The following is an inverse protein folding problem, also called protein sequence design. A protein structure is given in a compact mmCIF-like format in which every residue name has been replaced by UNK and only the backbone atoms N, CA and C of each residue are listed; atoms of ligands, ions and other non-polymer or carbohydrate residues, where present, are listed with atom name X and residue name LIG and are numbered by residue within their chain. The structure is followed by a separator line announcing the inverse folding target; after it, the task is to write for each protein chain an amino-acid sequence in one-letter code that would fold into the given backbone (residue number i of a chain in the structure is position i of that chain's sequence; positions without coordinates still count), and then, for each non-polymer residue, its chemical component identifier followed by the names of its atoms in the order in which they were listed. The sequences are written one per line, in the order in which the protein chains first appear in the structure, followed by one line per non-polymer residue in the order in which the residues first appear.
data_IF_755467003575
#
_entry.id   IF_755467003575
#
_cell.length_a   1.000
_cell.length_b   1.000
_cell.length_c   1.000
_cell.angle_alpha   90.00
_cell.angle_beta   90.00
_cell.angle_gamma   90.00
#
_symmetry.space_group_name_H-M   'P 1'
#
loop_
_entity.id
_entity.type
_entity.pdbx_description
1 polymer ?
#
# COMPACT_ATOMS: atom_id res chain seq x y z
N UNK A 1 18.33 -12.74 -14.67
CA UNK A 1 17.51 -11.71 -14.59
C UNK A 1 16.48 -11.57 -13.96
N UNK A 2 16.15 -10.94 -13.28
CA UNK A 2 14.96 -10.85 -12.25
C UNK A 2 14.41 -9.56 -12.48
N UNK A 3 13.07 -8.99 -12.67
CA UNK A 3 12.77 -7.98 -12.40
C UNK A 3 11.88 -7.93 -10.71
N UNK A 4 12.54 -6.83 -10.54
CA UNK A 4 12.08 -6.70 -8.84
C UNK A 4 11.09 -5.43 -9.12
N UNK A 5 10.56 -5.31 -8.48
CA UNK A 5 9.35 -4.31 -8.04
C UNK A 5 9.01 -3.64 -6.64
N UNK A 6 9.62 -2.41 -6.56
CA UNK A 6 10.23 -1.96 -5.72
C UNK A 6 8.57 -0.98 -4.62
N UNK A 7 8.25 -1.48 -3.37
CA UNK A 7 7.21 -0.46 -3.19
C UNK A 7 7.66 -0.64 -1.10
N UNK A 8 7.19 0.52 -0.78
CA UNK A 8 7.38 0.33 0.79
C UNK A 8 6.74 -0.65 1.25
N UNK A 9 5.62 -0.62 1.30
CA UNK A 9 4.20 -1.64 1.59
C UNK A 9 3.39 -2.12 0.86
N UNK A 10 2.73 -3.18 1.05
CA UNK A 10 1.96 -3.90 0.14
C UNK A 10 0.37 -3.79 1.10
N UNK A 11 -0.19 -2.87 1.03
CA UNK A 11 -1.86 -3.01 1.81
C UNK A 11 -2.82 -3.87 1.22
N UNK A 12 -3.33 -4.74 1.92
CA UNK A 12 -4.37 -5.46 2.28
C UNK A 12 -5.76 -5.28 1.16
N UNK A 13 -6.23 -3.68 1.39
CA UNK A 13 -7.28 -3.30 0.44
C UNK A 13 -6.56 -2.33 -0.18
N UNK A 14 -6.16 -2.47 -1.39
CA UNK A 14 -5.68 -1.57 -2.00
C UNK A 14 -5.94 -1.38 -3.63
N UNK A 15 -5.97 -0.45 -4.18
CA UNK A 15 -5.89 -0.54 -5.48
C UNK A 15 -4.60 0.71 -5.93
N UNK A 16 -5.14 1.54 -7.38
CA UNK A 16 -3.80 2.49 -7.89
C UNK A 16 -2.59 1.05 -8.04
N UNK A 17 -1.53 2.04 -7.56
CA UNK A 17 -0.59 1.47 -7.68
C UNK A 17 -0.02 0.10 -7.14
N UNK A 18 -0.67 -0.28 -6.19
CA UNK A 18 -0.67 -1.64 -5.58
C UNK A 18 -1.28 -2.74 -6.92
N UNK A 19 -2.62 -2.32 -7.18
CA UNK A 19 -3.39 -3.56 -8.41
C UNK A 19 -2.18 -3.36 -9.78
N UNK A 20 -1.38 -1.98 -9.92
CA UNK A 20 -0.58 -1.68 -10.95
C UNK A 20 0.40 -2.53 -10.84
N UNK A 21 0.81 -3.01 -10.07
CA UNK A 21 2.34 -3.63 -9.54
C UNK A 21 1.93 -5.18 -9.76
N UNK A 22 0.70 -5.58 -9.04
CA UNK A 22 0.56 -6.79 -8.84
C UNK A 22 -0.36 -7.64 -10.17
N UNK A 23 -0.81 -6.82 -11.32
CA UNK A 23 -0.78 -6.94 -12.55
C UNK A 23 0.13 -7.17 -13.40
N UNK A 24 1.04 -6.14 -13.62
CA UNK A 24 2.35 -6.13 -14.30
C UNK A 24 3.08 -7.84 -13.79
N UNK A 25 3.15 -7.53 -12.65
CA UNK A 25 4.15 -8.93 -12.14
C UNK A 25 3.48 -10.11 -12.81
N UNK A 26 1.89 -10.31 -12.72
CA UNK A 26 1.28 -11.49 -13.12
C UNK A 26 1.31 -11.80 -14.66
N UNK A 27 1.02 -10.56 -15.25
CA UNK A 27 1.68 -10.35 -17.07
C UNK A 27 2.99 -10.90 -16.66
N UNK A 28 4.08 -10.08 -16.60
CA UNK A 28 5.43 -10.32 -16.62
C UNK A 28 6.01 -12.31 -16.57
N UNK A 29 4.95 -12.43 -15.24
CA UNK A 29 5.06 -14.10 -14.88
C UNK A 29 4.35 -15.35 -15.80
N UNK A 30 3.16 -14.98 -16.69
CA UNK A 30 2.75 -15.32 -17.55
C UNK A 30 3.04 -15.37 -18.85
N UNK A 31 4.26 -14.52 -19.10
CA UNK A 31 4.63 -14.55 -20.06
C UNK A 31 6.74 -15.33 -20.03
N UNK A 32 6.76 -15.78 -19.11
CA UNK A 32 7.84 -16.54 -18.38
C UNK A 32 8.97 -15.76 -17.40
N UNK A 33 8.68 -14.19 -17.60
CA UNK A 33 9.48 -13.37 -16.83
C UNK A 33 9.98 -13.76 -15.37
N UNK A 34 10.69 -13.97 -14.62
CA UNK A 34 11.19 -13.96 -13.33
C UNK A 34 10.71 -12.50 -12.81
N UNK A 35 9.95 -12.65 -12.00
CA UNK A 35 9.75 -11.08 -11.18
C UNK A 35 9.43 -11.56 -10.03
N UNK A 36 9.93 -10.35 -8.77
CA UNK A 36 9.20 -10.55 -7.55
C UNK A 36 8.80 -9.09 -6.98
N UNK A 37 8.16 -8.91 -5.75
CA UNK A 37 7.50 -7.91 -5.46
C UNK A 37 8.69 -7.40 -4.14
N UNK A 38 9.61 -6.33 -4.07
CA UNK A 38 10.08 -5.79 -3.03
C UNK A 38 9.56 -5.07 -1.96
N UNK A 39 9.23 -5.31 -0.78
CA UNK A 39 9.14 -4.93 0.32
C UNK A 39 9.77 -4.40 1.80
N UNK A 40 9.47 -3.11 2.13
CA UNK A 40 11.11 -2.71 2.99
C UNK A 40 10.42 -1.95 4.69
N UNK A 41 8.84 -2.43 4.92
CA UNK A 41 7.75 -2.48 6.01
C UNK A 41 8.25 -4.01 6.87
N UNK A 42 7.76 -3.43 8.14
CA UNK A 42 8.01 -4.46 9.45
C UNK A 42 6.62 -5.43 9.14
N UNK A 43 5.99 -6.34 8.43
CA UNK A 43 5.11 -6.79 8.40
C UNK A 43 5.13 -8.16 8.19
N UNK A 44 4.49 -8.62 8.79
CA UNK A 44 4.11 -10.48 8.28
C UNK A 44 3.26 -10.52 6.96
N UNK A 45 3.99 -11.15 5.52
CA UNK A 45 3.40 -11.10 4.53
C UNK A 45 2.65 -12.39 4.69
N UNK A 46 2.85 -13.38 5.56
CA UNK A 46 2.29 -15.17 4.79
C UNK A 46 0.83 -14.94 4.91
N UNK A 47 0.24 -13.88 5.78
CA UNK A 47 -1.44 -13.88 5.51
C UNK A 47 -1.99 -13.15 3.72
N UNK A 48 -1.29 -12.24 3.81
CA UNK A 48 -1.49 -11.53 2.95
C UNK A 48 -0.99 -12.33 1.60
N UNK A 49 0.04 -12.85 1.89
CA UNK A 49 0.46 -13.50 0.48
C UNK A 49 -0.88 -14.71 -0.38
N UNK A 50 -1.49 -15.45 1.36
CA UNK A 50 -1.93 -16.44 0.79
C UNK A 50 -3.43 -15.84 0.32
N UNK A 51 -4.11 -14.71 0.92
CA UNK A 51 -4.94 -14.12 0.31
C UNK A 51 -5.07 -13.86 -0.76
N UNK A 52 -3.84 -12.98 -1.43
CA UNK A 52 -3.38 -12.30 -2.61
C UNK A 52 -3.62 -13.63 -4.15
N UNK A 53 -2.82 -14.81 -3.32
CA UNK A 53 -3.00 -15.69 -4.18
C UNK A 53 -4.11 -16.75 -4.38
N UNK A 54 -4.78 -17.08 -3.26
CA UNK A 54 -6.44 -17.76 -3.45
C UNK A 54 -7.08 -16.25 -4.02
N UNK A 55 -7.25 -15.22 -4.06
CA UNK A 55 -7.86 -14.35 -5.01
C UNK A 55 -7.73 -14.22 -6.95
N UNK A 56 -6.28 -14.77 -6.94
CA UNK A 56 -5.77 -14.79 -8.37
C UNK A 56 -4.78 -13.43 -8.16
N UNK A 57 -4.50 -12.60 -7.50
CA UNK A 57 -4.38 -11.33 -7.61
C UNK A 57 -2.45 -11.49 -7.42
N UNK A 58 -2.29 -12.33 -7.05
CA UNK A 58 -0.53 -12.75 -6.73
C UNK A 58 -0.40 -14.17 -7.83
N UNK A 59 0.60 -13.86 -8.76
CA UNK A 59 0.33 -15.27 -9.57
C UNK A 59 1.35 -16.23 -8.53
N UNK A 60 0.91 -17.37 -8.59
CA UNK A 60 2.01 -18.40 -8.44
C UNK A 60 3.23 -18.50 -8.18
N UNK A 61 4.06 -18.16 -9.67
CA UNK A 61 5.59 -17.46 -9.71
C UNK A 61 6.01 -16.40 -9.18
N UNK A 62 5.01 -15.50 -8.29
CA UNK A 62 5.70 -14.07 -8.23
C UNK A 62 5.94 -14.26 -6.74
N UNK A 63 6.87 -14.18 -6.61
CA UNK A 63 7.29 -14.15 -5.17
C UNK A 63 7.63 -12.68 -4.61
N UNK A 64 7.06 -12.66 -3.12
CA UNK A 64 6.77 -10.93 -2.22
C UNK A 64 8.07 -11.42 -1.37
N UNK A 65 8.77 -10.20 -1.45
CA UNK A 65 10.50 -10.45 -0.52
C UNK A 65 10.01 -9.43 0.20
N UNK A 66 10.30 -9.66 1.61
CA UNK A 66 10.18 -8.66 2.30
C UNK A 66 11.44 -8.40 3.38
N UNK A 67 12.00 -7.16 3.09
CA UNK A 67 13.98 -6.92 4.05
C UNK A 67 13.49 -7.54 5.50
N UNK A 68 12.59 -7.73 6.02
CA UNK A 68 12.23 -8.28 7.64
C UNK A 68 12.40 -9.92 7.71
N UNK A 69 11.47 -10.25 6.92
CA UNK A 69 11.51 -11.77 6.71
C UNK A 69 12.85 -12.26 6.04
N UNK A 70 13.41 -11.74 5.03
CA UNK A 70 14.78 -12.33 4.85
C UNK A 70 15.88 -12.32 5.86
N UNK A 71 16.13 -11.16 6.58
CA UNK A 71 16.93 -10.92 7.76
C UNK A 71 16.57 -12.04 8.67
N UNK A 72 15.35 -12.24 9.02
CA UNK A 72 15.07 -13.47 9.99
C UNK A 72 15.22 -14.81 9.33
N UNK A 73 15.05 -14.94 8.06
CA UNK A 73 15.32 -16.20 7.71
C UNK A 73 16.73 -16.58 7.66
N UNK A 74 17.50 -15.31 6.90
CA UNK A 74 19.60 -15.27 7.25
C UNK A 74 19.85 -15.85 8.37
N UNK A 75 19.08 -15.61 9.49
CA UNK A 75 20.32 -15.61 10.97
C UNK A 75 18.95 -16.68 11.85
N UNK A 76 17.98 -16.90 11.36
CA UNK A 76 17.11 -18.48 12.13
C UNK A 76 18.08 -19.56 11.67
N UNK A 77 17.99 -20.50 12.87
CA UNK A 77 18.84 -21.42 12.74
C UNK A 77 17.76 -22.93 13.12
N UNK A 78 18.25 -23.83 12.33
CA UNK A 78 17.51 -25.19 11.85
C UNK A 78 18.24 -25.94 12.94
N UNK A 79 17.27 -26.00 14.23
CA UNK A 79 17.95 -26.83 15.63
C UNK A 79 16.99 -26.95 16.65
N UNK A 80 16.78 -28.22 16.64
CA UNK A 80 15.38 -28.83 17.41
C UNK A 80 15.49 -28.55 19.11
N UNK A 81 16.75 -28.44 19.14
CA UNK A 81 16.77 -28.22 20.93
C UNK A 81 16.52 -26.35 21.03
N UNK A 82 16.65 -25.90 20.35
CA UNK A 82 16.75 -24.56 20.22
C UNK A 82 14.84 -24.01 20.34
N UNK A 83 14.29 -24.83 19.22
CA UNK A 83 12.79 -25.10 18.92
C UNK A 83 12.27 -25.36 19.99
N UNK A 84 12.60 -26.68 20.56
CA UNK A 84 11.65 -27.26 21.99
C UNK A 84 12.15 -26.09 23.10
N UNK A 85 13.11 -25.64 23.04
CA UNK A 85 13.06 -24.19 24.25
C UNK A 85 12.56 -23.23 23.83
N UNK A 86 12.54 -22.83 22.81
CA UNK A 86 11.07 -21.72 22.58
C UNK A 86 9.87 -22.09 22.44
N UNK A 87 9.64 -23.39 22.37
CA UNK A 87 8.02 -23.59 22.97
C UNK A 87 8.38 -23.88 24.17
N UNK A 88 8.59 -24.40 25.15
CA UNK A 88 8.64 -24.59 26.68
C UNK A 88 8.36 -23.47 27.20
N UNK A 89 9.30 -22.23 26.54
CA UNK A 89 9.64 -20.91 26.89
C UNK A 89 7.80 -20.31 26.53
N UNK A 90 7.25 -20.32 25.10
CA UNK A 90 6.37 -20.11 25.25
C UNK A 90 5.25 -20.33 25.59
N UNK A 91 4.87 -21.79 25.51
CA UNK A 91 4.26 -21.81 26.35
C UNK A 91 3.59 -21.85 28.10
N UNK A 92 5.11 -21.65 29.27
CA UNK A 92 4.88 -20.75 30.10
C UNK A 92 4.42 -19.26 30.00
N UNK A 93 4.73 -18.62 29.14
CA UNK A 93 4.48 -17.40 28.73
C UNK A 93 3.29 -17.31 28.36
N UNK A 94 2.81 -18.17 27.67
CA UNK A 94 1.00 -17.91 27.03
C UNK A 94 0.29 -18.38 28.65
N UNK A 95 0.72 -18.89 29.23
CA UNK A 95 -0.44 -18.93 30.54
C UNK A 95 -0.96 -18.20 31.12
N UNK A 96 -2.20 -17.77 30.91
CA UNK A 96 -2.91 -16.80 31.47
C UNK A 96 -2.82 -16.64 33.35
N UNK A 97 -3.01 -18.01 33.92
CA UNK A 97 -2.76 -17.71 35.12
C UNK A 97 -0.80 -18.06 35.43
N UNK A 98 -1.17 -17.03 36.39
CA UNK A 98 0.66 -17.13 36.88
C UNK A 98 0.94 -17.24 37.91
N UNK A 99 1.27 -17.93 38.96
CA UNK A 99 1.70 -18.02 40.26
C UNK A 99 2.14 -16.68 41.13
N UNK A 100 1.78 -16.21 41.95
CA UNK A 100 2.26 -15.08 42.90
C UNK A 100 1.77 -13.76 42.09
N UNK A 101 0.45 -13.75 41.24
CA UNK A 101 0.27 -12.18 40.98
C UNK A 101 -1.65 -12.27 40.93
N UNK A 102 -1.89 -11.16 41.42
CA UNK A 102 -3.05 -10.90 40.93
C UNK A 102 -3.38 -10.65 39.55
N UNK A 103 -4.79 -11.22 39.11
CA UNK A 103 -4.86 -10.94 37.59
C UNK A 103 -5.86 -10.03 37.42
N UNK A 104 -6.48 -9.24 36.83
CA UNK A 104 -7.11 -8.55 36.27
C UNK A 104 -7.78 -9.21 34.10
N UNK A 105 -8.43 -9.82 33.99
CA UNK A 105 -9.05 -10.36 32.58
C UNK A 105 -9.71 -8.89 32.28
N UNK A 106 -9.73 -8.96 30.58
CA UNK A 106 -10.63 -8.67 29.64
C UNK A 106 -10.30 -9.14 28.69
N UNK A 107 -11.95 -9.92 27.87
CA UNK A 107 -11.60 -9.78 26.39
C UNK A 107 -12.49 -9.20 25.19
N UNK A 108 -12.55 -9.09 24.59
CA UNK A 108 -13.32 -8.42 23.23
C UNK A 108 -12.60 -9.57 22.57
N UNK A 109 -14.09 -9.81 21.25
CA UNK A 109 -13.64 -10.79 20.18
C UNK A 109 -12.77 -12.11 20.32
N UNK A 110 -11.97 -11.68 19.27
CA UNK A 110 -11.01 -12.08 19.10
C UNK A 110 -9.21 -12.09 19.72
N UNK A 111 -10.34 -11.34 21.07
CA UNK A 111 -8.41 -10.49 21.68
C UNK A 111 -8.91 -10.82 22.97
N UNK A 112 -7.56 -11.05 24.01
CA UNK A 112 -8.16 -11.44 25.37
C UNK A 112 -6.96 -10.71 25.73
N UNK A 113 -7.14 -9.85 27.10
CA UNK A 113 -5.86 -9.18 27.49
C UNK A 113 -6.11 -9.71 28.80
N UNK A 114 -4.61 -9.60 29.83
CA UNK A 114 -4.57 -9.77 31.12
C UNK A 114 -3.59 -8.46 31.64
N UNK A 115 -4.20 -8.04 33.57
CA UNK A 115 -2.95 -6.96 33.42
C UNK A 115 -2.65 -7.98 34.89
N UNK A 116 -1.16 -8.05 35.50
CA UNK A 116 -0.63 -8.60 36.21
C UNK A 116 0.01 -7.89 37.55
N UNK A 117 -0.15 -7.93 38.58
CA UNK A 117 -0.27 -7.34 39.43
C UNK A 117 0.58 -7.89 41.00
N UNK A 118 1.49 -7.70 41.36
CA UNK A 118 2.23 -8.18 42.25
C UNK A 118 2.61 -7.08 43.49
N UNK A 119 2.97 -7.58 45.01
CA UNK A 119 2.61 -6.52 45.46
C UNK A 119 2.41 -4.96 45.71
N UNK A 120 0.91 -5.31 45.29
CA UNK A 120 0.04 -3.88 45.04
C UNK A 120 0.80 -2.79 43.52
N UNK A 121 1.58 -3.54 42.80
CA UNK A 121 2.40 -2.93 41.87
C UNK A 121 1.92 -3.56 40.59
N UNK A 122 1.84 -2.58 39.60
CA UNK A 122 1.14 -3.34 38.45
C UNK A 122 2.72 -3.77 37.32
N UNK A 123 2.64 -5.00 37.27
CA UNK A 123 3.97 -5.23 36.65
C UNK A 123 3.67 -5.99 35.32
N UNK A 124 3.05 -6.00 34.75
CA UNK A 124 2.70 -6.69 33.47
C UNK A 124 1.68 -6.51 33.00
N UNK A 125 2.00 -6.53 31.23
CA UNK A 125 0.36 -6.69 30.67
C UNK A 125 0.46 -7.58 29.61
N UNK A 126 -0.22 -8.72 29.61
CA UNK A 126 -0.76 -9.49 28.16
C UNK A 126 -1.35 -9.58 27.53
N UNK A 127 -0.97 -9.72 26.11
CA UNK A 127 -1.90 -9.65 24.83
C UNK A 127 -2.14 -10.81 24.27
N UNK A 128 -3.43 -11.79 24.13
CA UNK A 128 -3.50 -12.60 22.59
C UNK A 128 -4.67 -12.08 21.90
N UNK A 129 -3.92 -12.57 21.14
CA UNK A 129 -4.82 -12.85 19.51
C UNK A 129 -4.97 -13.88 18.85
N UNK A 130 -6.39 -14.39 18.77
CA UNK A 130 -6.45 -15.39 18.12
C UNK A 130 -6.58 -16.92 19.46
N UNK A 131 -6.13 -16.66 19.93
CA UNK A 131 -5.97 -17.49 21.74
C UNK A 131 -3.86 -17.61 21.96
N UNK A 132 -3.32 -17.14 20.73
CA UNK A 132 -2.08 -17.41 21.18
C UNK A 132 -1.18 -15.83 21.51
N UNK A 133 -0.06 -15.61 22.68
CA UNK A 133 0.34 -14.49 22.98
C UNK A 133 1.15 -14.11 22.04
N UNK A 134 0.54 -12.81 21.61
CA UNK A 134 1.18 -12.11 20.90
C UNK A 134 1.99 -10.90 21.48
N UNK A 135 1.85 -10.35 22.92
CA UNK A 135 3.19 -9.66 23.10
C UNK A 135 3.03 -9.49 24.66
N UNK A 136 3.83 -9.47 25.61
CA UNK A 136 3.86 -9.33 26.53
C UNK A 136 4.82 -7.78 26.69
N UNK A 137 4.12 -6.61 27.97
CA UNK A 137 4.30 -5.66 28.28
C UNK A 137 5.02 -5.33 29.73
N UNK A 138 6.33 -5.03 29.56
CA UNK A 138 6.43 -5.31 31.66
C UNK A 138 6.72 -3.87 32.17
N UNK A 139 6.30 -3.29 33.47
CA UNK A 139 6.07 -2.46 33.47
C UNK A 139 7.31 -2.18 35.24
N UNK A 140 7.36 -0.91 35.47
CA UNK A 140 8.38 -0.68 36.17
C UNK A 140 8.06 0.77 37.07
N UNK A 141 7.63 0.73 38.25
CA UNK A 141 7.33 2.19 38.95
C UNK A 141 6.17 2.88 37.66
N UNK A 142 4.98 1.81 37.58
CA UNK A 142 3.67 2.40 36.77
C UNK A 142 4.03 2.86 35.37
N UNK A 143 5.40 2.67 34.95
CA UNK A 143 5.98 3.18 33.50
C UNK A 143 6.45 1.80 33.00
N UNK A 144 5.99 1.69 31.52
CA UNK A 144 6.27 0.73 30.77
C UNK A 144 7.40 0.90 30.34
N UNK A 145 8.28 -0.28 30.45
CA UNK A 145 9.90 0.01 30.24
C UNK A 145 10.30 -1.18 29.02
N UNK A 146 9.75 -1.83 28.86
CA UNK A 146 9.87 -3.17 28.12
C UNK A 146 8.69 -3.42 27.46
N UNK A 147 8.72 -4.15 25.88
CA UNK A 147 7.66 -4.94 25.43
C UNK A 147 8.36 -6.07 24.68
N UNK A 148 8.09 -7.51 24.60
CA UNK A 148 8.52 -8.73 24.22
C UNK A 148 6.90 -8.87 23.00
N UNK A 149 7.44 -9.01 21.99
CA UNK A 149 6.41 -9.25 21.00
C UNK A 149 7.04 -11.00 20.57
N UNK A 150 5.84 -11.84 20.45
CA UNK A 150 5.98 -13.03 19.80
C UNK A 150 5.47 -13.55 18.41
N UNK A 151 5.86 -14.25 17.05
CA UNK A 151 5.26 -14.59 16.31
C UNK A 151 5.99 -15.78 15.94
N UNK A 152 4.81 -16.57 15.65
CA UNK A 152 5.13 -18.32 15.66
C UNK A 152 5.82 -18.62 16.87
N UNK A 153 5.15 -18.57 18.38
CA UNK A 153 5.61 -18.79 19.49
C UNK A 153 7.20 -18.58 19.45
N UNK A 154 7.62 -17.77 18.79
CA UNK A 154 8.72 -17.31 19.14
C UNK A 154 9.31 -15.90 19.63
N UNK A 155 9.95 -15.36 20.24
CA UNK A 155 10.06 -14.28 20.66
C UNK A 155 11.05 -13.44 19.57
N UNK A 156 10.75 -12.25 18.83
CA UNK A 156 10.99 -12.07 17.62
C UNK A 156 11.56 -10.46 17.62
N UNK A 157 10.81 -9.81 18.70
CA UNK A 157 10.97 -8.46 18.58
C UNK A 157 11.11 -8.02 20.54
N UNK A 158 12.13 -7.43 20.67
CA UNK A 158 12.09 -6.51 22.24
C UNK A 158 12.09 -5.05 21.77
N UNK A 159 11.46 -4.45 22.81
CA UNK A 159 10.85 -2.69 22.34
C UNK A 159 11.36 -2.60 24.10
N UNK A 160 12.28 -1.25 23.79
CA UNK A 160 12.61 -0.99 25.01
C UNK A 160 11.56 0.61 24.99
N UNK A 161 11.14 1.39 26.18
CA UNK A 161 10.64 2.64 26.18
C UNK A 161 11.41 3.88 27.60
N UNK A 162 11.66 4.74 26.80
CA UNK A 162 12.09 5.90 27.61
C UNK A 162 11.13 6.36 28.72
N UNK A 163 11.29 7.28 29.71
CA UNK A 163 10.76 7.82 30.77
C UNK A 163 9.52 8.16 30.51
N UNK A 164 9.26 9.22 29.14
CA UNK A 164 8.34 9.09 28.15
C UNK A 164 7.34 8.11 27.84
N UNK A 165 7.77 7.20 28.13
CA UNK A 165 6.90 5.84 27.84
C UNK A 165 6.57 6.31 25.86
N UNK A 166 7.75 6.81 25.42
CA UNK A 166 7.95 6.67 24.09
C UNK A 166 9.01 5.38 23.54
N UNK A 167 8.38 4.70 22.23
CA UNK A 167 9.99 3.87 22.69
C UNK A 167 11.30 4.28 22.01
N UNK A 168 12.43 3.65 22.73
CA UNK A 168 13.50 4.10 22.70
C UNK A 168 14.57 3.22 21.87
N UNK A 169 14.33 1.79 21.71
CA UNK A 169 15.62 1.15 20.94
C UNK A 169 14.10 -0.12 20.74
N UNK A 170 14.28 -1.02 19.58
CA UNK A 170 13.42 -2.10 18.90
C UNK A 170 14.95 -3.11 18.32
N UNK A 171 14.94 -4.27 19.36
CA UNK A 171 15.68 -5.23 18.60
C UNK A 171 14.99 -6.03 18.08
N UNK A 172 15.14 -6.75 16.80
CA UNK A 172 15.16 -8.12 16.30
C UNK A 172 15.84 -9.09 16.26
N UNK A 173 15.17 -10.23 16.40
CA UNK A 173 15.70 -11.12 17.21
C UNK A 173 15.70 -12.74 16.35
N UNK A 174 16.31 -13.46 15.99
CA UNK A 174 16.25 -14.71 15.52
C UNK A 174 16.22 -15.42 16.61
N UNK A 175 15.84 -17.12 15.77
CA UNK A 175 15.44 -18.01 17.10
C UNK A 175 16.16 -18.43 18.04
N UNK A 176 17.25 -18.24 18.00
CA UNK A 176 18.30 -18.80 18.83
C UNK A 176 19.00 -17.49 20.08
N UNK A 177 17.67 -16.13 19.62
CA UNK A 177 17.88 -14.59 19.97
C UNK A 177 19.55 -13.89 19.95
N UNK A 178 19.92 -14.30 19.09
CA UNK A 178 20.71 -13.60 18.55
C UNK A 178 19.93 -12.13 18.02
N UNK A 179 20.28 -10.85 18.22
CA UNK A 179 20.03 -9.55 17.81
C UNK A 179 20.38 -9.47 16.23
N UNK A 180 20.51 -9.27 15.54
CA UNK A 180 20.20 -9.10 14.00
C UNK A 180 20.51 -7.49 14.28
N UNK A 181 19.43 -7.03 14.17
CA UNK A 181 19.15 -5.27 13.73
C UNK A 181 18.48 -4.85 15.01
N UNK A 182 19.21 -3.86 15.30
CA UNK A 182 18.27 -2.36 16.34
C UNK A 182 18.68 -1.18 15.65
N UNK A 183 16.94 -1.05 16.27
CA UNK A 183 16.76 0.73 15.88
C UNK A 183 17.06 1.48 17.40
N UNK A 184 17.53 2.38 16.91
CA UNK A 184 17.47 3.41 18.21
C UNK A 184 16.58 4.44 17.59
N UNK A 185 15.63 5.32 18.36
CA UNK A 185 15.11 6.31 18.50
C UNK A 185 15.17 7.56 19.30
N UNK A 186 14.96 8.78 18.98
CA UNK A 186 15.11 10.01 18.89
C UNK A 186 13.77 10.36 20.18
N UNK A 187 14.06 11.33 20.58
CA UNK A 187 12.30 12.13 21.55
C UNK A 187 11.14 12.51 20.58
N UNK A 188 11.47 12.68 19.45
CA UNK A 188 10.64 13.03 18.04
C UNK A 188 10.00 11.37 17.74
N UNK A 189 10.57 10.26 17.93
CA UNK A 189 9.83 9.31 17.26
C UNK A 189 10.75 9.34 15.96
N UNK A 190 11.88 9.51 15.88
CA UNK A 190 12.45 9.45 14.31
C UNK A 190 13.87 8.69 14.79
N UNK A 191 13.81 7.73 13.72
CA UNK A 191 14.79 6.72 13.72
C UNK A 191 16.46 7.85 13.88
N UNK A 192 17.05 7.59 14.83
CA UNK A 192 18.70 8.00 15.38
C UNK A 192 19.91 7.53 14.70
N UNK A 193 19.73 6.09 14.80
CA UNK A 193 20.47 5.16 14.52
C UNK A 193 20.12 3.59 14.20
N UNK A 194 20.50 2.77 13.15
CA UNK A 194 20.17 1.64 12.87
C UNK A 194 22.04 0.58 12.79
N UNK A 195 21.81 -0.26 14.01
CA UNK A 195 22.80 -0.99 14.22
C UNK A 195 22.73 -2.36 12.83
N UNK A 196 23.09 -3.07 12.07
CA UNK A 196 22.79 -4.41 12.24
C UNK A 196 24.41 -5.02 12.04
N UNK A 197 23.80 -5.95 12.77
CA UNK A 197 24.91 -7.21 13.35
C UNK A 197 24.96 -8.79 12.13
N UNK A 198 25.85 -9.05 11.61
CA UNK A 198 26.38 -9.81 11.05
C UNK A 198 27.15 -10.60 11.55
N UNK A 199 26.78 -12.27 12.08
CA UNK A 199 26.65 -13.64 12.81
C UNK A 199 28.11 -13.83 12.68
N UNK A 200 28.11 -13.63 10.90
CA UNK A 200 29.41 -15.21 10.43
C UNK A 200 30.34 -13.79 10.32
N UNK A 201 30.06 -12.58 9.75
CA UNK A 201 31.50 -11.84 9.88
C UNK A 201 32.15 -10.79 11.24
N UNK A 202 30.82 -10.82 12.06
CA UNK A 202 31.15 -10.49 13.21
C UNK A 202 31.31 -8.98 13.51
N UNK A 203 30.94 -8.32 12.07
CA UNK A 203 30.91 -7.16 11.72
C UNK A 203 29.49 -6.38 12.02
N UNK A 204 29.62 -4.64 12.77
CA UNK A 204 28.67 -4.44 13.14
C UNK A 204 28.81 -2.94 12.13
N UNK A 205 27.96 -2.86 11.29
CA UNK A 205 27.05 -1.70 10.43
C UNK A 205 26.36 -0.65 10.65
N UNK A 206 26.61 0.58 11.04
CA UNK A 206 25.58 1.60 11.45
C UNK A 206 25.21 2.52 10.41
N UNK A 207 24.08 2.62 10.22
CA UNK A 207 23.25 3.46 9.38
C UNK A 207 22.45 4.38 10.19
N UNK A 208 22.68 5.82 10.13
CA UNK A 208 21.69 7.40 10.13
C UNK A 208 20.38 7.04 10.07
N UNK A 209 19.73 6.28 9.37
CA UNK A 209 18.49 6.21 8.55
C UNK A 209 18.00 5.22 7.65
N UNK A 210 16.79 5.08 7.66
CA UNK A 210 15.97 3.68 6.76
C UNK A 210 16.24 3.77 5.28
N UNK A 211 16.90 5.16 4.94
CA UNK A 211 17.13 5.38 3.68
C UNK A 211 18.60 4.80 3.24
N UNK A 212 19.51 4.54 3.85
CA UNK A 212 20.66 4.31 4.12
C UNK A 212 20.82 2.65 4.05
N UNK A 213 20.00 2.50 5.16
CA UNK A 213 20.15 0.51 5.62
C UNK A 213 19.47 -0.13 4.31
N UNK A 214 18.28 0.36 3.74
CA UNK A 214 17.24 0.31 2.81
C UNK A 214 18.01 -0.02 1.66
N UNK A 215 19.15 1.00 0.86
CA UNK A 215 19.70 0.90 -0.10
C UNK A 215 20.73 -0.13 0.17
N UNK A 216 21.46 -0.10 1.30
CA UNK A 216 22.71 -1.16 1.40
C UNK A 216 21.93 -2.92 1.50
N UNK A 217 20.47 -2.67 1.91
CA UNK A 217 19.83 -4.44 2.03
C UNK A 217 19.78 -4.74 -0.11
N UNK A 218 18.96 -3.65 -0.70
CA UNK A 218 19.23 -3.35 -2.29
C UNK A 218 20.10 -4.13 -2.68
N UNK A 219 21.48 -3.56 -2.27
CA UNK A 219 22.78 -3.73 -2.83
C UNK A 219 23.09 -5.07 -2.69
N UNK A 220 22.86 -5.22 -1.34
CA UNK A 220 23.12 -6.86 -0.96
C UNK A 220 22.24 -8.01 -1.61
N UNK A 221 21.38 -7.84 -1.96
CA UNK A 221 20.18 -8.10 -2.94
C UNK A 221 20.17 -8.44 -4.25
N UNK A 222 20.86 -7.59 -5.02
CA UNK A 222 20.24 -7.10 -6.25
C UNK A 222 21.92 -7.16 -6.65
N UNK A 223 21.80 -7.82 -8.53
CA UNK A 223 22.69 -8.28 -9.07
C UNK A 223 22.98 -6.99 -10.35
N UNK A 224 23.61 -7.06 -11.20
CA UNK A 224 23.99 -6.49 -12.41
C UNK A 224 23.23 -6.59 -13.51
N UNK A 225 23.07 -8.13 -13.79
CA UNK A 225 22.04 -8.47 -14.00
C UNK A 225 20.13 -8.43 -14.07
N UNK A 226 19.78 -7.80 -12.73
CA UNK A 226 18.82 -7.14 -12.39
C UNK A 226 17.85 -5.98 -12.86
N UNK A 227 16.87 -5.73 -12.69
CA UNK A 227 16.27 -4.79 -13.09
C UNK A 227 15.34 -4.35 -11.91
N UNK A 228 15.07 -3.25 -11.32
CA UNK A 228 14.43 -2.67 -9.99
C UNK A 228 13.59 -1.51 -10.74
N UNK A 229 12.50 -1.97 -10.63
CA UNK A 229 11.03 -0.84 -10.70
C UNK A 229 10.67 0.10 -9.45
N UNK A 230 10.75 0.73 -9.48
CA UNK A 230 10.40 1.93 -8.33
C UNK A 230 9.04 2.50 -8.03
N UNK A 231 8.35 1.94 -7.98
CA UNK A 231 6.65 2.46 -8.00
C UNK A 231 5.84 3.50 -7.07
N UNK A 232 6.67 2.82 -5.96
CA UNK A 232 6.00 4.10 -4.93
C UNK A 232 6.28 5.48 -4.92
N UNK A 233 5.71 6.28 -4.20
CA UNK A 233 6.10 7.15 -3.64
C UNK A 233 6.57 7.23 -2.77
N UNK A 234 8.37 7.66 -3.15
CA UNK A 234 9.20 8.26 -1.70
C UNK A 234 10.45 6.52 -1.99
N UNK A 235 9.76 5.98 -2.77
CA UNK A 235 10.91 5.15 -3.19
C UNK A 235 12.46 5.31 -3.63
N UNK A 236 12.20 6.41 -4.63
CA UNK A 236 13.78 7.64 -5.34
C UNK A 236 14.69 7.37 -4.05
N UNK A 237 14.57 7.70 -2.60
CA UNK A 237 15.25 8.37 -1.45
C UNK A 237 15.73 6.95 -1.68
N UNK A 238 15.05 5.46 -1.37
CA UNK A 238 15.59 4.40 -0.98
C UNK A 238 16.87 3.71 -1.70
N UNK A 239 17.32 4.49 -3.10
CA UNK A 239 17.83 3.76 -4.01
C UNK A 239 18.89 4.74 -4.43
N UNK A 240 18.55 6.49 -3.89
CA UNK A 240 19.61 7.08 -3.84
C UNK A 240 20.99 6.57 -3.17
N UNK A 241 21.15 6.18 -2.78
CA UNK A 241 22.48 5.44 -2.00
C UNK A 241 23.31 4.21 -2.17
N UNK A 242 22.52 3.88 -3.24
CA UNK A 242 22.64 2.36 -3.57
C UNK A 242 24.38 2.13 -4.03
N UNK A 243 25.50 1.46 -3.81
CA UNK A 243 26.40 1.38 -4.65
C UNK A 243 26.63 0.84 -6.07
N UNK A 244 25.69 -0.27 -5.94
CA UNK A 244 25.18 -1.08 -7.22
C UNK A 244 24.96 -0.17 -8.39
N UNK A 245 26.03 0.72 -9.04
CA UNK A 245 25.29 0.96 -10.27
C UNK A 245 24.95 0.56 -11.60
N UNK A 246 25.31 -0.69 -11.58
CA UNK A 246 24.72 -1.64 -12.97
C UNK A 246 23.64 -2.35 -12.93
N UNK A 247 22.98 -2.34 -11.25
CA UNK A 247 21.43 -2.50 -11.50
C UNK A 247 20.57 -1.23 -12.34
N UNK A 248 19.93 -1.63 -12.98
CA UNK A 248 18.71 -0.79 -14.22
C UNK A 248 17.71 -0.58 -13.34
N UNK A 249 17.47 0.64 -13.06
CA UNK A 249 16.30 1.32 -12.43
C UNK A 249 15.32 2.21 -13.24
N UNK A 250 14.33 1.75 -12.82
CA UNK A 250 13.09 2.10 -13.63
C UNK A 250 12.42 2.86 -12.74
N UNK A 251 12.04 4.53 -12.70
CA UNK A 251 11.25 5.45 -12.11
C UNK A 251 9.98 5.05 -12.65
N UNK A 252 8.69 5.19 -11.89
CA UNK A 252 7.61 5.50 -12.43
C UNK A 252 6.90 6.15 -11.93
N UNK A 253 6.01 7.55 -12.40
CA UNK A 253 5.30 8.67 -11.96
C UNK A 253 3.85 7.96 -12.21
N UNK A 254 3.07 7.69 -10.97
CA UNK A 254 1.63 7.05 -11.40
C UNK A 254 0.75 8.59 -11.13
N UNK A 255 0.96 9.28 -10.85
CA UNK A 255 0.02 10.70 -10.33
C UNK A 255 0.65 11.69 -11.17
N UNK A 256 -0.15 12.92 -11.07
CA UNK A 256 0.33 14.66 -11.91
C UNK A 256 1.43 14.80 -10.74
N UNK A 257 2.46 14.97 -11.26
CA UNK A 257 3.87 15.19 -10.40
C UNK A 257 3.91 16.99 -9.78
N UNK A 258 2.62 17.81 -10.53
CA UNK A 258 2.01 19.42 -9.68
C UNK A 258 1.62 19.40 -8.42
N UNK A 259 1.81 20.15 -7.91
CA UNK A 259 0.71 20.67 -6.82
C UNK A 259 -0.51 21.67 -7.84
N UNK A 260 -1.40 21.87 -6.87
CA UNK A 260 -2.69 22.76 -7.48
C UNK A 260 -1.81 23.97 -7.87
N UNK A 261 -2.57 24.16 -9.47
CA UNK A 261 -4.19 23.63 -10.47
C UNK A 261 -3.33 22.48 -10.79
N UNK A 262 -2.37 21.93 -10.95
CA UNK A 262 -2.31 20.41 -11.56
C UNK A 262 -2.01 20.51 -13.01
N UNK A 263 -1.20 21.50 -13.27
CA UNK A 263 -0.98 21.35 -14.42
C UNK A 263 0.48 22.05 -15.09
N UNK A 264 0.91 22.25 -16.04
CA UNK A 264 2.35 23.41 -16.60
C UNK A 264 2.60 24.55 -16.13
N UNK A 265 3.60 24.89 -15.10
CA UNK A 265 3.66 26.00 -14.16
C UNK A 265 3.73 26.01 -12.85
N UNK A 266 2.61 24.84 -12.65
CA UNK A 266 2.94 24.78 -10.86
C UNK A 266 3.86 24.24 -10.49
N UNK A 267 4.27 24.32 -8.86
CA UNK A 267 5.20 23.73 -8.40
C UNK A 267 4.86 22.25 -8.45
N UNK A 268 6.56 21.79 -8.26
CA UNK A 268 6.18 20.08 -8.45
C UNK A 268 6.40 19.75 -6.71
N UNK A 269 5.50 18.60 -6.82
CA UNK A 269 5.28 17.76 -5.36
C UNK A 269 6.24 17.46 -4.89
N UNK A 270 7.05 18.02 -3.60
CA UNK A 270 8.28 17.66 -2.78
C UNK A 270 8.60 16.17 -3.14
N UNK A 271 7.74 15.54 -2.93
CA UNK A 271 8.19 13.78 -3.33
C UNK A 271 8.53 13.13 -4.90
N UNK A 272 8.38 14.19 -5.65
CA UNK A 272 9.27 14.27 -6.87
C UNK A 272 10.23 15.27 -7.18
N UNK A 273 10.56 16.29 -6.44
CA UNK A 273 11.11 17.46 -6.47
C UNK A 273 12.98 16.77 -6.79
N UNK A 274 13.47 15.88 -6.25
CA UNK A 274 14.38 15.27 -6.00
C UNK A 274 14.87 14.72 -7.37
N UNK A 275 14.10 14.00 -7.66
CA UNK A 275 14.14 12.86 -8.88
C UNK A 275 13.87 14.01 -10.09
N UNK A 276 13.12 14.76 -10.21
CA UNK A 276 12.75 15.68 -11.37
C UNK A 276 14.57 16.46 -11.20
N UNK A 277 14.64 17.05 -10.05
CA UNK A 277 15.94 17.78 -10.53
C UNK A 277 17.25 16.91 -10.97
N UNK A 278 17.06 15.98 -10.77
CA UNK A 278 18.27 14.67 -11.14
C UNK A 278 17.84 14.01 -12.57
N UNK A 279 17.03 14.39 -13.00
CA UNK A 279 16.21 13.75 -14.34
C UNK A 279 17.62 13.00 -15.18
N UNK A 280 18.89 13.66 -15.23
CA UNK A 280 19.74 13.66 -16.49
C UNK A 280 20.49 12.08 -15.36
N UNK A 281 20.89 12.03 -14.19
CA UNK A 281 20.88 11.11 -13.96
C UNK A 281 20.47 9.47 -13.75
N UNK A 282 18.77 9.47 -13.90
CA UNK A 282 17.79 8.66 -13.89
C UNK A 282 18.83 7.84 -15.41
N UNK A 283 18.58 6.23 -15.03
CA UNK A 283 18.85 5.31 -15.77
C UNK A 283 17.13 5.67 -16.74
N UNK A 284 16.28 5.09 -15.93
CA UNK A 284 15.02 5.26 -16.92
C UNK A 284 13.82 6.47 -16.29
N UNK A 285 13.12 7.05 -16.64
CA UNK A 285 11.52 7.67 -16.01
C UNK A 285 10.60 7.16 -17.10
N UNK A 286 9.64 6.24 -16.54
CA UNK A 286 7.97 6.14 -17.10
C UNK A 286 7.58 7.19 -16.82
N UNK A 287 6.91 7.33 -17.62
CA UNK A 287 5.24 7.82 -17.23
C UNK A 287 4.46 7.66 -18.24
N UNK A 288 3.29 7.92 -17.58
CA UNK A 288 2.01 6.85 -18.23
C UNK A 288 1.39 7.79 -19.66
N UNK A 289 1.81 8.96 -19.58
CA UNK A 289 1.11 9.42 -20.69
C UNK A 289 1.61 10.63 -21.43
N UNK A 290 1.90 10.47 -22.79
CA UNK A 290 2.48 11.67 -23.81
C UNK A 290 2.18 13.45 -23.08
N UNK A 291 1.52 13.74 -22.79
CA UNK A 291 1.07 14.84 -22.10
C UNK A 291 1.69 15.30 -20.51
N UNK A 292 2.39 14.55 -20.14
CA UNK A 292 3.16 13.75 -18.81
C UNK A 292 4.34 14.28 -19.30
N UNK A 293 5.29 13.48 -20.65
CA UNK A 293 6.12 13.52 -20.91
C UNK A 293 6.72 15.11 -21.52
N UNK A 294 5.70 15.36 -21.88
CA UNK A 294 5.69 16.92 -22.30
C UNK A 294 6.02 18.06 -21.68
N UNK A 295 5.50 17.96 -20.70
CA UNK A 295 5.21 18.58 -19.38
C UNK A 295 6.49 18.43 -18.69
N UNK A 296 7.17 17.22 -18.48
CA UNK A 296 8.28 17.42 -17.95
C UNK A 296 9.64 17.90 -18.55
N UNK A 297 9.55 17.30 -20.42
CA UNK A 297 10.70 17.80 -20.96
C UNK A 297 10.91 19.40 -21.07
N UNK A 298 9.64 20.08 -21.22
CA UNK A 298 9.52 21.12 -21.11
C UNK A 298 9.90 22.11 -19.88
N UNK A 299 10.14 21.62 -18.76
CA UNK A 299 10.21 21.92 -17.38
C UNK A 299 11.46 21.56 -17.52
N UNK A 300 12.29 20.24 -17.13
CA UNK A 300 13.33 19.81 -16.98
C UNK A 300 14.01 19.52 -18.23
N UNK A 301 14.11 19.53 -19.30
CA UNK A 301 15.00 18.91 -20.58
C UNK A 301 14.80 17.34 -21.15
N UNK A 302 15.25 17.41 -21.98
CA UNK A 302 14.71 15.98 -22.58
C UNK A 302 16.32 15.03 -22.75
N UNK A 303 16.40 14.07 -22.09
CA UNK A 303 17.87 13.63 -21.70
C UNK A 303 17.54 11.85 -22.62
N UNK A 304 16.14 11.73 -23.32
CA UNK A 304 16.37 10.61 -23.84
C UNK A 304 16.11 9.32 -22.79
N UNK A 305 15.69 9.65 -21.79
CA UNK A 305 15.37 8.61 -20.53
C UNK A 305 13.79 8.34 -20.15
N UNK A 306 12.98 9.47 -20.85
CA UNK A 306 11.43 9.47 -20.10
C UNK A 306 11.03 8.33 -21.59
N UNK A 307 10.50 7.97 -20.97
CA UNK A 307 9.47 6.47 -21.89
C UNK A 307 7.73 6.54 -21.23
N UNK A 308 6.81 6.68 -22.46
CA UNK A 308 5.36 6.88 -21.81
C UNK A 308 5.20 5.31 -21.80
N UNK A 309 4.98 4.84 -21.19
CA UNK A 309 4.35 3.51 -21.39
C UNK A 309 3.15 3.26 -19.86
N UNK A 310 2.15 2.81 -20.62
CA UNK A 310 1.13 3.32 -20.23
C UNK A 310 0.38 2.19 -19.10
N UNK A 311 -0.31 2.04 -17.99
CA UNK A 311 -0.77 0.75 -17.18
C UNK A 311 -1.67 -0.08 -18.35
N UNK A 312 -1.96 -0.99 -17.74
CA UNK A 312 -2.03 -2.16 -18.58
C UNK A 312 -3.53 -3.03 -17.59
N UNK A 313 -4.42 -3.58 -18.41
CA UNK A 313 -5.26 -4.16 -17.47
C UNK A 313 -5.66 -5.65 -18.18
N UNK A 314 -6.22 -6.56 -17.74
CA UNK A 314 -6.28 -7.37 -18.24
C UNK A 314 -7.66 -7.11 -19.13
N UNK A 315 -7.87 -8.07 -20.40
CA UNK A 315 -8.62 -7.58 -21.35
C UNK A 315 -9.47 -9.49 -20.97
N UNK A 316 -10.98 -9.47 -21.07
CA UNK A 316 -11.48 -10.57 -21.20
C UNK A 316 -12.04 -10.69 -22.46
N UNK A 317 -12.00 -11.75 -23.28
CA UNK A 317 -12.27 -12.05 -24.75
C UNK A 317 -13.64 -12.45 -24.56
N UNK A 318 -14.06 -13.05 -23.73
CA UNK A 318 -15.31 -13.75 -23.85
C UNK A 318 -16.24 -13.75 -22.41
N UNK A 319 -16.42 -11.92 -22.61
CA UNK A 319 -17.66 -11.57 -22.02
C UNK A 319 -19.00 -12.03 -22.54
N UNK A 320 -19.62 -13.22 -21.41
CA UNK A 320 -20.59 -13.52 -22.06
C UNK A 320 -22.13 -12.56 -21.69
N UNK A 321 -22.89 -12.57 -22.39
CA UNK A 321 -23.95 -11.35 -22.57
C UNK A 321 -24.24 -11.45 -21.30
N UNK A 322 -23.77 -10.55 -20.24
CA UNK A 322 -24.22 -10.46 -18.85
C UNK A 322 -24.93 -9.04 -18.93
N UNK A 323 -26.29 -9.46 -18.99
CA UNK A 323 -27.39 -8.39 -19.07
C UNK A 323 -27.22 -7.05 -17.91
N UNK A 324 -26.75 -5.76 -18.39
CA UNK A 324 -26.64 -4.87 -17.24
C UNK A 324 -27.77 -4.41 -17.33
N UNK A 325 -27.51 -4.03 -15.97
CA UNK A 325 -28.49 -3.23 -15.14
C UNK A 325 -29.05 -2.38 -15.62
N UNK A 326 -29.65 -2.06 -16.46
CA UNK A 326 -30.47 -0.65 -16.79
C UNK A 326 -30.16 1.13 -15.56
N UNK A 327 -29.62 1.19 -15.81
CA UNK A 327 -29.53 3.13 -15.13
C UNK A 327 -28.61 2.88 -13.64
N UNK A 328 -27.55 1.98 -13.99
CA UNK A 328 -26.77 1.57 -12.63
C UNK A 328 -25.18 2.23 -13.14
N UNK A 329 -24.94 2.95 -12.34
CA UNK A 329 -23.99 3.92 -12.23
C UNK A 329 -22.64 3.22 -10.94
N UNK A 330 -21.32 2.33 -11.58
CA UNK A 330 -20.68 2.50 -10.49
C UNK A 330 -19.12 3.18 -10.06
N UNK A 331 -18.85 3.53 -8.97
CA UNK A 331 -17.71 4.19 -9.04
C UNK A 331 -17.02 3.71 -8.07
N UNK A 332 -15.47 2.88 -8.54
CA UNK A 332 -14.25 2.32 -7.97
C UNK A 332 -13.19 2.97 -7.27
N UNK A 333 -13.14 3.65 -6.27
CA UNK A 333 -12.41 5.16 -5.80
C UNK A 333 -11.78 4.73 -4.51
N UNK A 334 -11.21 5.58 -4.11
CA UNK A 334 -10.48 5.94 -2.60
C UNK A 334 -11.56 7.13 -2.33
N UNK A 335 -11.93 6.94 -1.24
CA UNK A 335 -12.80 7.85 -0.02
C UNK A 335 -11.92 8.56 0.34
N UNK A 336 -11.09 9.27 -0.78
CA UNK A 336 -10.27 10.74 -0.42
C UNK A 336 -10.91 12.50 -1.05
N UNK A 337 -11.03 13.51 -0.38
CA UNK A 337 -11.16 14.66 -0.94
C UNK A 337 -11.23 15.07 -2.71
N UNK A 338 -9.68 14.37 -3.03
CA UNK A 338 -9.16 15.05 -4.42
C UNK A 338 -10.18 14.08 -5.31
N UNK A 339 -11.13 12.98 -5.17
CA UNK A 339 -11.86 12.25 -6.12
C UNK A 339 -13.38 12.49 -6.01
N UNK A 340 -13.71 13.77 -5.41
CA UNK A 340 -14.77 14.53 -5.68
C UNK A 340 -16.28 13.86 -5.90
N UNK A 341 -16.33 12.97 -5.60
CA UNK A 341 -17.66 11.55 -4.98
C UNK A 341 -18.61 12.60 -5.46
N UNK A 342 -18.57 13.64 -3.83
CA UNK A 342 -19.93 14.53 -3.71
C UNK A 342 -20.33 15.25 -4.88
N UNK A 343 -19.69 15.55 -6.14
CA UNK A 343 -20.31 15.99 -7.26
C UNK A 343 -21.14 14.74 -7.99
N UNK A 344 -20.82 13.70 -7.92
CA UNK A 344 -21.22 12.27 -8.37
C UNK A 344 -22.52 12.46 -7.77
N UNK A 345 -22.46 12.16 -6.62
CA UNK A 345 -24.35 12.16 -5.55
C UNK A 345 -24.57 13.36 -5.90
N UNK A 346 -23.85 14.56 -6.11
CA UNK A 346 -24.88 15.74 -6.58
C UNK A 346 -25.91 15.79 -7.43
N UNK A 347 -24.71 15.56 -8.52
CA UNK A 347 -25.15 15.12 -10.20
C UNK A 347 -26.45 13.82 -9.94
N UNK A 348 -26.19 12.93 -9.18
CA UNK A 348 -27.59 12.03 -9.38
C UNK A 348 -28.96 12.50 -8.71
N UNK A 349 -28.82 13.60 -7.39
CA UNK A 349 -30.08 14.17 -7.68
C UNK A 349 -30.71 14.73 -9.15
N UNK A 350 -29.80 15.69 -9.39
CA UNK A 350 -30.30 16.19 -10.94
C UNK A 350 -30.79 14.77 -11.11
N UNK A 351 -29.95 14.11 -12.09
CA UNK A 351 -30.34 12.88 -12.98
C UNK A 351 -31.89 12.24 -12.56
N UNK A 352 -32.31 11.52 -10.80
CA UNK A 352 -33.00 10.94 -10.44
C UNK A 352 -34.24 12.13 -10.77
N UNK A 353 -34.43 12.89 -10.99
CA UNK A 353 -35.95 14.02 -11.32
C UNK A 353 -36.58 13.67 -12.92
N UNK A 354 -35.38 13.26 -13.74
CA UNK A 354 -35.75 12.41 -15.31
C UNK A 354 -35.92 11.14 -15.13
N UNK A 355 -34.60 10.11 -14.63
CA UNK A 355 -34.60 8.94 -14.34
C UNK A 355 -34.70 8.59 -12.60
N UNK A 356 -35.83 8.26 -12.71
CA UNK A 356 -36.30 7.82 -11.01
C UNK A 356 -35.89 6.67 -10.71
N UNK A 357 -35.41 5.76 -11.63
CA UNK A 357 -34.89 4.52 -11.20
C UNK A 357 -33.25 4.64 -11.71
N UNK A 358 -32.33 5.36 -11.47
CA UNK A 358 -31.33 5.71 -11.41
C UNK A 358 -30.36 5.33 -10.20
N UNK A 359 -29.61 4.23 -10.05
CA UNK A 359 -28.65 4.13 -9.20
C UNK A 359 -27.22 3.73 -9.14
N UNK A 360 -26.70 4.75 -8.08
CA UNK A 360 -25.26 4.49 -7.95
C UNK A 360 -24.56 4.33 -6.70
N UNK A 361 -24.04 3.23 -7.47
CA UNK A 361 -22.93 2.27 -6.66
C UNK A 361 -21.44 2.83 -6.45
N UNK A 362 -21.20 3.16 -4.91
CA UNK A 362 -19.90 3.73 -4.74
C UNK A 362 -18.85 2.82 -3.61
N UNK A 363 -17.77 1.62 -4.08
CA UNK A 363 -17.24 1.24 -3.38
C UNK A 363 -15.72 1.78 -2.98
N UNK A 364 -15.56 1.12 -2.18
CA UNK A 364 -13.93 1.58 -1.38
C UNK A 364 -14.25 1.99 -0.31
N UNK A 365 -13.26 2.58 0.58
CA UNK A 365 -13.08 3.25 1.64
C UNK A 365 -12.04 4.21 1.65
N UNK A 366 -11.71 5.11 3.00
CA UNK A 366 -10.90 6.29 3.13
C UNK A 366 -12.10 7.21 3.97
N UNK A 367 -11.57 8.45 4.32
CA UNK A 367 -11.72 9.38 5.72
C UNK A 367 -13.23 10.12 4.93
N UNK A 368 -13.50 9.72 3.56
CA UNK A 368 -14.56 10.91 3.10
C UNK A 368 -16.31 10.15 3.46
N UNK A 369 -16.02 8.61 3.92
CA UNK A 369 -17.61 7.48 3.77
C UNK A 369 -18.33 8.58 4.66
N UNK A 370 -17.87 9.19 5.84
CA UNK A 370 -19.50 9.69 6.82
C UNK A 370 -19.89 11.22 6.05
N UNK A 371 -19.26 12.12 5.17
CA UNK A 371 -19.52 12.94 4.79
C UNK A 371 -20.58 12.94 3.53
N UNK A 372 -20.22 11.64 2.58
CA UNK A 372 -20.84 10.78 1.39
C UNK A 372 -22.36 10.31 2.57
N UNK A 373 -22.17 9.81 3.16
CA UNK A 373 -23.52 9.43 4.27
C UNK A 373 -24.27 10.74 4.49
N UNK A 374 -23.71 11.66 5.03
CA UNK A 374 -24.61 13.09 5.23
C UNK A 374 -25.02 13.57 4.36
N UNK A 375 -24.13 13.89 3.27
CA UNK A 375 -24.40 14.32 1.33
C UNK A 375 -26.09 13.85 0.65
N UNK A 376 -25.60 12.00 1.05
CA UNK A 376 -26.78 11.06 0.64
C UNK A 376 -28.26 11.72 1.41
N UNK A 377 -28.27 11.69 2.80
CA UNK A 377 -29.68 12.33 3.67
C UNK A 377 -30.15 13.36 3.27
N UNK A 378 -28.92 14.56 3.18
CA UNK A 378 -29.23 15.91 3.03
C UNK A 378 -29.86 16.08 1.93
N UNK A 379 -29.63 14.91 0.68
CA UNK A 379 -30.16 15.02 -0.90
C UNK A 379 -31.55 14.12 -1.04
N UNK A 380 -31.65 13.80 0.54
CA UNK A 380 -32.73 12.25 0.12
C UNK A 380 -32.76 11.46 -0.45
N UNK A 381 -31.08 10.86 -0.79
CA UNK A 381 -31.02 9.78 -1.89
C UNK A 381 -30.60 8.72 -1.45
N UNK A 382 -31.34 7.91 -0.62
CA UNK A 382 -31.36 6.74 -0.22
C UNK A 382 -31.61 5.48 -0.98
N UNK A 383 -32.66 5.88 -1.84
CA UNK A 383 -32.94 4.74 -2.77
C UNK A 383 -32.10 4.88 -3.69
N UNK A 384 -31.80 5.90 -4.30
CA UNK A 384 -30.41 6.07 -5.41
C UNK A 384 -29.05 5.95 -5.04
N UNK A 385 -28.82 5.98 -4.15
CA UNK A 385 -27.09 5.87 -4.06
C UNK A 385 -26.70 4.74 -2.63
N UNK A 386 -25.75 4.12 -3.21
CA UNK A 386 -25.06 3.02 -2.06
C UNK A 386 -23.94 2.72 -2.33
N UNK A 387 -23.24 3.28 -0.77
CA UNK A 387 -22.15 3.28 -0.48
C UNK A 387 -21.96 1.45 -0.37
N UNK A 388 -20.44 0.96 -0.70
CA UNK A 388 -20.21 -0.25 -0.39
C UNK A 388 -18.23 -0.07 0.39
N UNK A 389 -18.28 -1.36 0.79
CA UNK A 389 -17.05 -1.07 1.12
C UNK A 389 -15.99 -1.56 0.12
N UNK A 390 -14.52 -1.64 0.73
CA UNK A 390 -13.67 -2.50 -1.00
C UNK A 390 -13.87 -3.57 -1.15
N UNK A 391 -14.31 -3.55 -2.51
CA UNK A 391 -14.66 -4.74 -3.42
C UNK A 391 -13.19 -5.29 -3.81
N UNK A 392 -13.13 -6.72 -3.72
CA UNK A 392 -11.92 -7.54 -4.30
C UNK A 392 -12.31 -7.63 -5.39
N UNK A 393 -13.44 -8.45 -6.03
CA UNK A 393 -14.17 -8.95 -6.94
C UNK A 393 -14.55 -7.58 -7.65
N UNK A 394 -14.30 -7.43 -9.13
CA UNK A 394 -14.53 -5.75 -9.40
C UNK A 394 -14.98 -6.38 -11.07
N UNK A 395 -14.90 -7.60 -11.22
CA UNK A 395 -15.37 -8.40 -12.66
C UNK A 395 -16.93 -8.58 -12.49
N UNK A 396 -17.82 -8.78 -11.10
CA UNK A 396 -19.03 -9.17 -10.95
C UNK A 396 -19.52 -7.97 -11.12
N UNK A 397 -19.01 -7.06 -10.40
CA UNK A 397 -19.54 -5.53 -10.35
C UNK A 397 -19.50 -4.65 -11.50
N UNK A 398 -18.45 -4.51 -12.76
CA UNK A 398 -18.11 -4.05 -13.92
C UNK A 398 -19.04 -4.67 -14.65
N UNK A 399 -19.09 -6.03 -14.93
CA UNK A 399 -19.97 -6.59 -15.36
C UNK A 399 -21.68 -6.30 -15.57
N UNK A 400 -21.96 -5.95 -14.71
CA UNK A 400 -23.36 -5.35 -14.35
C UNK A 400 -24.15 -3.64 -14.99
N UNK A 401 -22.77 -2.98 -14.60
CA UNK A 401 -22.61 -1.82 -14.60
C UNK A 401 -23.09 -0.92 -15.93
N UNK A 402 -24.27 0.10 -16.47
CA UNK A 402 -23.84 0.45 -17.26
C UNK A 402 -23.71 1.81 -17.39
N UNK A 403 -22.79 2.21 -16.62
CA UNK A 403 -21.82 3.72 -16.75
C UNK A 403 -20.74 3.23 -15.48
N UNK A 404 -19.49 4.21 -15.48
CA UNK A 404 -18.39 4.10 -14.83
C UNK A 404 -18.24 5.95 -14.58
N UNK A 405 -18.05 6.76 -13.59
CA UNK A 405 -17.76 8.01 -13.63
C UNK A 405 -16.58 8.56 -12.66
N UNK A 406 -15.49 8.78 -13.07
CA UNK A 406 -14.27 9.87 -12.35
C UNK A 406 -14.30 11.14 -12.66
N UNK A 407 -14.42 11.91 -11.54
CA UNK A 407 -14.55 13.70 -10.69
C UNK A 407 -13.48 14.00 -10.08
N UNK A 408 -12.06 13.49 -10.17
CA UNK A 408 -10.71 13.19 -9.33
C UNK A 408 -10.39 15.03 -9.76
N UNK A 409 -9.60 15.56 -9.28
CA UNK A 409 -8.75 16.86 -9.37
C UNK A 409 -7.60 16.11 -10.45
N UNK A 410 -7.03 14.96 -10.30
CA UNK A 410 -5.76 15.07 -11.22
C UNK A 410 -6.34 13.05 -11.00
N UNK A 411 -4.68 12.93 -12.23
CA UNK A 411 -4.45 11.23 -11.92
C UNK A 411 -3.08 11.59 -12.63
N UNK A 412 -2.58 10.06 -12.57
CA UNK A 412 -1.52 9.49 -13.59
C UNK A 412 -2.04 9.04 -14.82
N UNK A 413 -2.51 7.75 -14.75
CA UNK A 413 -3.93 7.31 -15.70
C UNK A 413 -4.96 6.48 -14.74
N UNK A 414 -5.76 6.94 -14.75
CA UNK A 414 -6.87 5.99 -13.81
C UNK A 414 -7.22 5.01 -13.70
N UNK A 415 -6.49 4.12 -13.48
CA UNK A 415 -6.98 2.54 -13.58
C UNK A 415 -8.56 2.11 -13.76
N UNK A 416 -9.36 3.03 -12.45
CA UNK A 416 -11.25 2.59 -12.68
C UNK A 416 -11.51 2.65 -13.80
N UNK A 417 -11.01 3.84 -14.77
CA UNK A 417 -11.59 3.83 -15.90
C UNK A 417 -11.12 2.80 -17.07
N UNK A 418 -9.78 2.44 -17.10
CA UNK A 418 -8.95 1.34 -17.49
C UNK A 418 -9.86 0.49 -17.18
N UNK A 419 -10.06 -0.66 -16.29
CA UNK A 419 -10.86 -1.68 -15.67
C UNK A 419 -12.34 -1.50 -16.45
N UNK A 420 -12.92 -0.38 -16.21
CA UNK A 420 -14.72 -0.04 -16.27
C UNK A 420 -14.74 -0.53 -18.04
N UNK A 421 -13.80 0.28 -18.91
CA UNK A 421 -13.29 0.10 -20.52
C UNK A 421 -13.42 -1.74 -20.78
N UNK A 422 -12.20 -2.53 -19.82
CA UNK A 422 -11.97 -3.66 -20.23
C UNK A 422 -13.39 -4.56 -19.87
N UNK A 423 -14.09 -3.95 -19.70
CA UNK A 423 -15.62 -4.86 -19.48
C UNK A 423 -16.77 -4.42 -20.12
N UNK A 424 -16.32 -3.43 -21.13
CA UNK A 424 -16.89 -2.59 -22.12
C UNK A 424 -18.03 -1.66 -21.60
N UNK A 425 -17.76 -1.45 -19.99
CA UNK A 425 -18.45 -0.02 -19.69
C UNK A 425 -18.27 1.65 -19.90
N UNK A 426 -19.02 2.44 -20.39
CA UNK A 426 -18.82 3.30 -21.02
C UNK A 426 -18.36 3.99 -19.89
N UNK A 427 -17.88 5.29 -20.00
CA UNK A 427 -17.01 6.12 -19.25
C UNK A 427 -17.40 7.72 -19.52
N UNK A 428 -17.66 8.80 -17.93
CA UNK A 428 -17.66 9.83 -17.71
C UNK A 428 -16.45 10.88 -17.05
N UNK A 429 -15.73 11.26 -17.26
CA UNK A 429 -14.69 12.02 -16.93
C UNK A 429 -14.64 13.47 -16.97
N UNK A 430 -14.27 13.98 -16.19
CA UNK A 430 -13.53 15.61 -16.01
C UNK A 430 -12.39 15.46 -16.97
N UNK A 431 -12.26 16.70 -17.28
CA UNK A 431 -11.41 16.89 -18.63
C UNK A 431 -9.89 17.30 -17.57
N UNK A 432 -9.58 16.74 -16.95
CA UNK A 432 -8.59 16.80 -15.72
C UNK A 432 -7.05 15.79 -16.16
N UNK A 433 -5.85 16.60 -15.69
CA UNK A 433 -4.59 16.16 -15.98
C UNK A 433 -4.07 14.93 -15.14
N UNK A 434 -3.50 14.11 -15.43
CA UNK A 434 -3.55 13.56 -16.44
C UNK A 434 -4.56 12.19 -17.24
N UNK A 435 -4.07 11.40 -17.97
CA UNK A 435 -4.94 10.68 -17.72
C UNK A 435 -6.36 10.59 -19.04
N UNK A 436 -7.10 11.02 -18.22
CA UNK A 436 -8.84 10.80 -19.29
C UNK A 436 -8.52 11.00 -20.69
N UNK A 437 -7.93 11.72 -21.39
CA UNK A 437 -7.45 12.07 -22.25
C UNK A 437 -7.05 11.64 -23.53
N UNK A 438 -5.89 10.34 -22.74
CA UNK A 438 -5.69 9.29 -23.35
C UNK A 438 -5.98 8.42 -24.02
N UNK A 439 -6.98 7.48 -22.77
CA UNK A 439 -7.65 7.05 -23.19
C UNK A 439 -9.32 6.72 -23.32
N UNK A 440 -10.37 8.40 -23.31
CA UNK A 440 -11.37 8.30 -23.99
C UNK A 440 -11.28 8.82 -24.83
N UNK A 441 -12.14 8.06 -25.91
CA UNK A 441 -12.69 9.01 -27.46
C UNK A 441 -13.99 9.57 -27.17
N UNK A 442 -13.90 10.75 -26.98
CA UNK A 442 -15.68 11.44 -27.30
C UNK A 442 -16.91 10.64 -27.87
N UNK A 443 -17.39 10.24 -27.10
CA UNK A 443 -19.04 9.67 -27.99
C UNK A 443 -18.19 8.43 -28.62
N UNK A 444 -17.23 7.88 -28.72
CA UNK A 444 -16.68 6.46 -28.58
C UNK A 444 -17.02 5.22 -27.50
N UNK A 445 -16.49 5.47 -27.03
CA UNK A 445 -15.60 4.81 -25.83
C UNK A 445 -15.99 5.76 -24.28
N UNK A 446 -16.37 7.03 -24.35
CA UNK A 446 -16.58 7.73 -23.19
C UNK A 446 -17.17 9.04 -23.65
N UNK A 447 -17.14 10.10 -22.35
CA UNK A 447 -17.22 11.34 -22.49
C UNK A 447 -16.75 12.13 -22.04
N UNK A 448 -15.69 13.14 -22.19
CA UNK A 448 -15.19 14.63 -20.96
C UNK A 448 -16.01 15.29 -20.76
N UNK A 449 -16.39 16.05 -19.68
CA UNK A 449 -16.94 17.09 -19.61
C UNK A 449 -16.19 18.00 -20.21
N UNK A 450 -16.66 19.43 -20.63
CA UNK A 450 -15.99 20.59 -21.15
C UNK A 450 -15.45 21.60 -19.94
N UNK A 451 -15.57 21.29 -18.82
CA UNK A 451 -15.61 22.04 -17.38
C UNK A 451 -15.05 21.02 -16.13
N UNK A 452 -14.18 21.17 -15.75
CA UNK A 452 -14.12 20.39 -14.25
C UNK A 452 -15.13 20.99 -13.44
N UNK A 453 -15.22 20.72 -12.51
CA UNK A 453 -16.44 21.11 -11.09
C UNK A 453 -18.10 21.32 -11.69
N UNK A 454 -18.25 20.74 -12.86
CA UNK A 454 -19.60 21.49 -13.26
C UNK A 454 -20.68 20.27 -13.01
N UNK A 455 -20.89 20.39 -12.08
CA UNK A 455 -22.09 19.70 -12.04
C UNK A 455 -23.32 19.39 -12.84
N UNK A 456 -23.70 20.39 -13.37
CA UNK A 456 -25.07 20.58 -14.22
C UNK A 456 -24.88 20.09 -15.59
N UNK A 457 -23.33 20.10 -15.98
CA UNK A 457 -22.87 19.55 -17.32
C UNK A 457 -22.63 17.73 -16.76
N UNK A 458 -22.07 17.21 -15.92
CA UNK A 458 -21.60 16.31 -15.61
C UNK A 458 -23.41 15.43 -15.55
N UNK A 459 -24.44 15.52 -15.07
CA UNK A 459 -25.51 15.23 -14.76
C UNK A 459 -26.37 15.04 -16.50
N UNK A 460 -25.74 15.64 -16.88
CA UNK A 460 -26.46 15.95 -19.02
C UNK A 460 -26.04 14.94 -19.29
N UNK A 461 -24.31 14.50 -19.33
CA UNK A 461 -23.98 13.30 -20.10
C UNK A 461 -24.51 12.36 -19.78
#
# INVERSE_FOLDING_TARGET
MTTYMLMYSIPEKAGGITSVMLNRSKLLAEKGYSCALLTLDDKNYDPLRAKLTNSGRLHKEVKIVNLYEELKMLYDVENTEIENKNMQTFEKLNLLNQEGFYIQKDEYEEKKYARYFKDNNYIMYKKWINGQLSHIDYFQNRKRIKRHVFQNKILRKEITFNDKNKMSEVKYLSNDGFCYLSYWYGDNKNIVNIFYFDKNSKEVLNFKNNKMFHSYWLDKNLTSNDVLILDGIGTYPKVENMQNNDVKKIFTIHTNHFLSPYSYGAEIKPEFRNMLLNLKELDTLVVLTKEQKDDIIKQFGDYNNIKVIPNAVSFEENLTQNIREKNSIIVLQRFVAMKNITHIISAINIVRKKVKDVKLHIYGTGTQKENYTKLIKKLKLQDNVFIHDYAFDIRGLYTKASLSVLTSDYEGLPMSLLEAMSYGVPVISYPINYGPKSIIQNNINGIITKKKDNINELAKK
#
